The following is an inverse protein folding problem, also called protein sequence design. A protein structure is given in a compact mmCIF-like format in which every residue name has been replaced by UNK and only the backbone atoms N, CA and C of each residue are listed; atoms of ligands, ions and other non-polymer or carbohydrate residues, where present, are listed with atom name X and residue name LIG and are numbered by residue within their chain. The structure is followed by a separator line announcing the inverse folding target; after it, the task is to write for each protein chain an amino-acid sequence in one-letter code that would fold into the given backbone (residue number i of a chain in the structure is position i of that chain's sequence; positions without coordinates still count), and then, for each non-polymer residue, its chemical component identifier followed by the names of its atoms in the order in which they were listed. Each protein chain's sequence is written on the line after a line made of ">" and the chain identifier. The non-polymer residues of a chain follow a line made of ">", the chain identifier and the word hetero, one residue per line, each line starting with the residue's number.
data_IF_595804690812
#
_entry.id   IF_595804690812
#
_cell.length_a   1.000
_cell.length_b   1.000
_cell.length_c   1.000
_cell.angle_alpha   90.00
_cell.angle_beta   90.00
_cell.angle_gamma   90.00
#
_symmetry.space_group_name_H-M   'P 1'
#
loop_
_entity.id
_entity.type
_entity.pdbx_description
1 polymer ?
#
# COMPACT_ATOMS: atom_id res chain seq x y z
N UNK A 1 -1.80 -12.30 20.94
CA UNK A 1 -2.10 -12.55 19.32
C UNK A 1 -2.34 -13.79 18.84
N UNK A 2 -3.03 -13.55 17.83
CA UNK A 2 -4.05 -14.81 17.51
C UNK A 2 -3.55 -15.10 15.67
N UNK A 3 -3.57 -16.08 15.63
CA UNK A 3 -3.29 -16.60 14.43
C UNK A 3 -4.22 -15.82 12.91
N UNK A 4 -3.47 -15.47 11.97
CA UNK A 4 -4.24 -14.65 10.95
C UNK A 4 -5.04 -15.60 9.76
N UNK A 5 -6.00 -14.96 9.13
CA UNK A 5 -6.76 -15.73 8.53
C UNK A 5 -7.14 -15.14 7.31
N UNK A 6 -6.66 -15.79 6.07
CA UNK A 6 -7.08 -15.02 4.92
C UNK A 6 -7.93 -16.08 3.87
N UNK A 7 -8.76 -15.11 3.53
CA UNK A 7 -10.07 -15.69 2.59
C UNK A 7 -9.31 -16.21 0.97
N UNK A 8 -9.70 -16.64 0.40
CA UNK A 8 -9.37 -17.30 -0.84
C UNK A 8 -10.44 -16.46 -2.05
N UNK A 9 -10.55 -16.19 -3.01
CA UNK A 9 -11.52 -15.90 -3.54
C UNK A 9 -12.60 -16.79 -4.10
N UNK A 10 -13.55 -16.23 -3.87
CA UNK A 10 -15.13 -17.10 -4.27
C UNK A 10 -15.28 -17.76 -2.80
N UNK A 11 -14.30 -17.28 -1.78
CA UNK A 11 -14.97 -18.50 0.02
C UNK A 11 -15.91 -16.91 -0.05
N UNK A 12 -16.77 -17.16 0.84
CA UNK A 12 -18.01 -16.44 1.18
C UNK A 12 -17.13 -15.43 2.60
N UNK A 13 -16.99 -14.42 2.54
CA UNK A 13 -16.63 -13.28 3.01
C UNK A 13 -16.67 -13.62 4.77
N UNK A 14 -18.15 -13.98 4.90
CA UNK A 14 -18.87 -13.96 6.51
C UNK A 14 -18.01 -15.15 7.11
N UNK A 15 -17.11 -15.81 6.72
CA UNK A 15 -16.48 -17.05 6.75
C UNK A 15 -14.98 -16.83 7.52
N UNK A 16 -14.67 -15.26 6.19
CA UNK A 16 -13.04 -15.19 6.94
C UNK A 16 -13.05 -14.22 8.04
N UNK A 17 -12.27 -14.54 8.53
CA UNK A 17 -11.90 -14.26 10.15
C UNK A 17 -10.97 -13.18 9.47
N UNK A 18 -10.73 -11.53 10.22
CA UNK A 18 -9.56 -10.50 9.69
C UNK A 18 -8.42 -11.57 10.03
N UNK A 19 -7.50 -10.23 9.38
CA UNK A 19 -6.11 -11.15 9.55
C UNK A 19 -5.72 -10.31 11.11
N UNK A 20 -4.88 -10.52 12.28
CA UNK A 20 -4.51 -9.69 13.01
C UNK A 20 -3.40 -8.77 12.10
N UNK A 21 -3.80 -7.58 12.73
CA UNK A 21 -3.44 -6.26 11.97
C UNK A 21 -1.91 -6.00 13.04
N UNK A 22 -0.75 -5.25 12.67
CA UNK A 22 -0.13 -4.68 13.61
C UNK A 22 -0.73 -3.41 14.27
N UNK A 23 -0.27 -3.22 15.60
CA UNK A 23 -1.27 -1.76 16.17
C UNK A 23 -0.94 -0.33 15.27
N UNK A 24 -1.72 -0.04 15.18
CA UNK A 24 -1.95 1.16 14.73
C UNK A 24 -1.73 1.47 12.50
N UNK A 25 -2.07 0.43 12.16
CA UNK A 25 -1.56 -0.34 11.08
C UNK A 25 -3.36 -0.66 10.03
N UNK A 26 -3.69 -0.11 9.43
CA UNK A 26 -4.56 -1.12 8.31
C UNK A 26 -4.59 -1.18 7.01
N UNK A 27 -5.23 -2.05 6.24
CA UNK A 27 -4.37 -2.51 5.00
C UNK A 27 -5.29 -0.94 4.08
N UNK A 28 -4.50 -0.50 3.10
CA UNK A 28 -4.78 0.68 2.14
C UNK A 28 -6.11 -0.14 1.40
N UNK A 29 -6.46 -1.21 1.25
CA UNK A 29 -8.05 -1.38 -0.05
C UNK A 29 -8.63 -2.59 1.16
N UNK A 30 -10.27 -2.93 0.20
CA UNK A 30 -11.11 -3.36 1.15
C UNK A 30 -10.48 -4.91 0.88
N UNK A 31 -9.76 -5.00 0.52
CA UNK A 31 -9.48 -6.11 0.80
C UNK A 31 -7.98 -6.75 -0.66
N UNK A 32 -7.43 -7.86 -0.62
CA UNK A 32 -6.17 -7.60 -1.72
C UNK A 32 -5.15 -8.89 -0.88
N UNK A 33 -4.27 -9.11 -2.42
CA UNK A 33 -3.67 -9.95 -2.14
C UNK A 33 -2.20 -9.72 -2.57
N UNK A 34 -0.98 -10.55 -2.64
CA UNK A 34 0.34 -9.68 -3.06
C UNK A 34 0.80 -10.03 -4.30
N UNK A 35 0.79 -9.02 -5.05
CA UNK A 35 1.15 -9.29 -6.66
C UNK A 35 3.03 -9.62 -7.27
N UNK A 36 3.28 -8.67 -5.82
CA UNK A 36 4.92 -8.74 -6.03
C UNK A 36 5.53 -7.78 -4.96
N UNK A 37 6.52 -8.48 -4.22
CA UNK A 37 6.81 -8.22 -3.01
C UNK A 37 8.08 -7.66 -3.22
N UNK A 38 8.29 -6.90 -1.64
CA UNK A 38 9.35 -5.61 -1.90
C UNK A 38 10.80 -6.76 -1.63
N UNK A 39 11.95 -5.91 -2.66
CA UNK A 39 12.83 -6.35 -2.45
C UNK A 39 13.99 -5.00 -1.81
N UNK A 40 13.86 -3.80 -1.87
CA UNK A 40 15.05 -2.51 -1.85
C UNK A 40 15.80 -3.10 -2.54
N UNK A 41 16.81 -2.81 -2.26
CA UNK A 41 18.03 -2.65 -2.87
C UNK A 41 19.04 -4.51 -2.94
N UNK A 42 18.40 -5.12 -2.21
CA UNK A 42 19.23 -6.29 -1.62
C UNK A 42 19.01 -7.66 -2.86
N UNK A 43 18.02 -7.63 -4.26
CA UNK A 43 18.20 -8.33 -5.35
C UNK A 43 16.99 -7.42 -5.99
N UNK A 44 17.41 -7.92 -7.33
CA UNK A 44 16.28 -7.71 -8.83
C UNK A 44 15.79 -7.98 -8.63
N UNK A 45 14.16 -7.97 -9.17
CA UNK A 45 12.84 -8.73 -9.43
C UNK A 45 13.45 -9.51 -10.53
N UNK A 46 12.82 -11.02 -10.15
CA UNK A 46 13.17 -12.17 -10.78
C UNK A 46 13.06 -12.00 -12.62
N UNK A 47 11.93 -11.82 -12.61
CA UNK A 47 11.04 -11.52 -14.21
C UNK A 47 11.15 -10.43 -14.65
N UNK A 48 11.15 -9.51 -14.15
CA UNK A 48 10.84 -8.21 -14.47
C UNK A 48 12.36 -7.15 -14.82
N UNK A 49 12.92 -7.08 -13.50
CA UNK A 49 14.19 -6.32 -13.68
C UNK A 49 14.48 -5.58 -12.78
N UNK A 50 15.09 -4.78 -12.00
CA UNK A 50 14.75 -3.49 -11.34
C UNK A 50 14.60 -3.75 -9.72
N UNK A 51 15.04 -2.91 -9.09
CA UNK A 51 14.65 -3.20 -7.28
C UNK A 51 13.14 -2.56 -7.23
N UNK A 52 12.23 -3.22 -5.89
CA UNK A 52 11.12 -3.12 -5.66
C UNK A 52 11.17 -2.07 -4.22
N UNK A 53 10.62 -0.92 -4.38
CA UNK A 53 10.93 -0.01 -3.28
C UNK A 53 9.56 -0.25 -2.32
N UNK A 54 8.42 -1.07 -2.51
CA UNK A 54 7.07 -1.31 -1.94
C UNK A 54 6.61 -2.93 -2.32
N UNK A 55 5.33 -3.30 -1.99
CA UNK A 55 4.68 -4.34 -2.29
C UNK A 55 3.70 -3.78 -3.39
N UNK A 56 3.54 -4.82 -4.04
CA UNK A 56 2.39 -4.75 -5.07
C UNK A 56 1.14 -4.99 -4.91
N UNK A 57 0.11 -4.30 -4.31
CA UNK A 57 -1.08 -4.94 -4.09
C UNK A 57 -2.11 -5.40 -5.27
N UNK A 58 -3.20 -6.09 -4.96
CA UNK A 58 -3.93 -6.45 -6.10
C UNK A 58 -5.14 -7.20 -5.72
N UNK A 59 -6.21 -7.33 -6.39
CA UNK A 59 -7.46 -7.95 -6.03
C UNK A 59 -8.23 -7.98 -7.65
N UNK A 60 -9.28 -8.64 -7.85
CA UNK A 60 -9.95 -8.92 -8.92
C UNK A 60 -11.04 -7.29 -9.32
N UNK A 61 -10.98 -6.84 -10.20
CA UNK A 61 -11.40 -5.45 -11.01
C UNK A 61 -11.24 -4.13 -9.52
N UNK A 62 -9.77 -4.53 -9.84
CA UNK A 62 -8.98 -3.55 -9.04
C UNK A 62 -9.23 -1.78 -9.29
N UNK A 63 -9.13 -1.45 -10.91
CA UNK A 63 -9.00 -0.90 -11.38
C UNK A 63 -10.16 0.11 -10.54
N UNK A 64 -9.86 1.35 -10.11
CA UNK A 64 -11.14 2.37 -9.71
C UNK A 64 -11.19 1.85 -8.21
N UNK A 65 -10.32 1.18 -7.29
CA UNK A 65 -10.98 0.84 -6.20
C UNK A 65 -10.39 2.25 -5.25
N UNK A 66 -11.13 2.20 -4.36
CA UNK A 66 -10.57 3.19 -3.13
C UNK A 66 -9.41 2.73 -2.58
N UNK A 67 -8.14 4.07 -2.36
CA UNK A 67 -7.41 3.44 -1.77
C UNK A 67 -7.49 4.63 -0.40
N UNK A 68 -7.18 3.89 0.73
CA UNK A 68 -7.55 4.76 2.18
C UNK A 68 -5.50 4.42 2.69
N UNK A 69 -5.42 5.88 3.28
CA UNK A 69 -3.73 5.59 4.47
C UNK A 69 -4.07 4.22 5.11
N UNK A 70 -2.82 3.97 5.42
CA UNK A 70 -2.75 2.59 6.14
C UNK A 70 -2.13 2.91 7.66
N UNK A 71 -2.24 4.24 7.95
CA UNK A 71 -2.49 4.95 9.21
C UNK A 71 -2.83 6.32 9.01
N UNK A 72 -3.16 7.06 10.25
CA UNK A 72 -3.43 8.48 10.15
C UNK A 72 -2.09 9.37 10.10
N UNK A 73 -2.36 10.46 9.30
CA UNK A 73 -0.96 11.45 8.86
C UNK A 73 -1.23 12.25 7.96
N UNK A 74 -0.25 12.72 7.55
CA UNK A 74 -0.57 14.25 6.97
C UNK A 74 -0.03 14.26 5.83
N UNK A 75 -0.80 14.10 4.48
CA UNK A 75 -0.11 14.54 3.29
C UNK A 75 0.58 15.34 2.93
N UNK A 76 1.96 14.85 2.81
CA UNK A 76 3.34 15.03 2.35
C UNK A 76 3.66 15.77 1.03
N UNK A 77 3.11 15.05 0.28
CA UNK A 77 3.56 15.28 -1.61
C UNK A 77 2.05 14.48 -2.18
N UNK A 78 1.73 15.17 -3.29
CA UNK A 78 0.69 14.87 -4.24
C UNK A 78 0.76 15.02 -5.12
N UNK A 79 0.74 14.45 -6.63
CA UNK A 79 0.92 14.72 -7.76
C UNK A 79 2.04 13.68 -8.89
N UNK A 80 1.95 13.85 -10.02
CA UNK A 80 2.82 12.97 -11.07
C UNK A 80 3.76 12.51 -10.24
N UNK A 81 4.49 11.74 -10.46
CA UNK A 81 5.83 11.41 -9.98
C UNK A 81 6.82 10.63 -11.01
N UNK A 82 7.99 10.30 -11.70
CA UNK A 82 8.44 9.82 -12.22
C UNK A 82 8.30 8.04 -11.84
N UNK A 83 7.92 7.63 -13.28
CA UNK A 83 7.89 6.06 -12.28
C UNK A 83 6.93 5.79 -11.69
N UNK A 84 6.40 6.73 -10.78
CA UNK A 84 5.38 6.26 -9.63
C UNK A 84 3.77 6.57 -10.21
N UNK A 85 3.91 7.48 -11.23
CA UNK A 85 2.41 8.15 -11.91
C UNK A 85 1.71 8.88 -10.94
N UNK A 86 0.58 8.90 -10.93
CA UNK A 86 -0.04 9.47 -9.89
C UNK A 86 -0.16 9.07 -8.39
N UNK A 87 0.56 10.01 -7.78
CA UNK A 87 0.52 9.38 -5.92
C UNK A 87 0.69 10.59 -5.02
N UNK A 88 0.88 9.51 -3.94
CA UNK A 88 0.52 10.04 -2.40
C UNK A 88 1.47 10.03 -1.99
N UNK A 89 2.65 10.91 -0.87
CA UNK A 89 3.18 10.58 0.06
C UNK A 89 2.60 11.04 1.45
N UNK A 90 2.37 10.17 2.22
CA UNK A 90 1.74 10.40 4.02
C UNK A 90 2.89 10.33 4.60
N UNK A 91 2.69 11.35 5.71
CA UNK A 91 3.71 11.15 6.94
C UNK A 91 3.24 10.56 8.30
N UNK A 92 3.96 10.06 9.01
CA UNK A 92 3.14 9.40 9.79
C UNK A 92 3.69 9.32 10.98
N UNK A 93 3.31 9.41 12.56
CA UNK A 93 3.80 9.01 13.73
C UNK A 93 2.87 8.06 14.03
N UNK A 94 3.25 6.85 14.16
CA UNK A 94 2.89 5.14 15.16
C UNK A 94 3.41 4.91 16.11
N UNK A 95 2.64 5.07 17.21
CA UNK A 95 3.18 4.56 18.34
C UNK A 95 4.87 4.94 18.81
N UNK A 96 4.61 6.22 18.20
CA UNK A 96 6.03 7.38 18.45
C UNK A 96 6.73 7.12 17.52
N UNK A 97 7.05 6.63 16.91
CA UNK A 97 7.86 6.36 15.51
C UNK A 97 7.47 6.82 14.00
N UNK A 98 8.54 7.82 13.67
CA UNK A 98 7.95 8.54 12.69
C UNK A 98 8.17 7.78 10.96
N UNK A 99 7.21 7.08 10.44
CA UNK A 99 7.26 7.02 8.95
C UNK A 99 6.86 7.75 7.89
N UNK A 100 6.92 7.07 6.57
CA UNK A 100 6.38 7.78 5.54
C UNK A 100 5.56 6.59 4.49
N UNK A 101 4.52 6.79 4.09
CA UNK A 101 3.98 5.69 3.44
C UNK A 101 3.90 6.48 1.76
N UNK A 102 3.64 5.77 0.93
CA UNK A 102 3.63 6.07 -0.95
C UNK A 102 2.48 5.31 -1.49
N UNK A 103 1.89 5.81 -2.14
CA UNK A 103 0.49 5.18 -2.74
C UNK A 103 0.60 5.30 -4.55
N UNK A 104 1.42 4.72 -4.88
CA UNK A 104 1.78 5.26 -6.49
C UNK A 104 0.36 4.64 -7.96
N UNK A 105 0.67 5.04 -8.94
CA UNK A 105 -0.27 3.92 -9.93
C UNK A 105 -1.56 4.45 -9.64
N UNK A 106 -2.00 5.54 -8.96
CA UNK A 106 -3.46 6.42 -9.15
C UNK A 106 -4.00 6.48 -10.68
N UNK A 107 -5.45 6.03 -10.61
CA UNK A 107 -6.02 6.92 -11.91
C UNK A 107 -6.62 8.17 -11.22
N UNK A 108 -6.70 8.49 -10.23
CA UNK A 108 -7.35 10.21 -9.77
C UNK A 108 -6.84 10.10 -8.48
N UNK A 109 -7.06 11.46 -7.79
CA UNK A 109 -6.85 11.63 -6.59
C UNK A 109 -8.33 11.71 -6.04
N UNK A 110 -8.81 11.77 -4.76
CA UNK A 110 -10.14 11.84 -4.42
C UNK A 110 -10.15 13.17 -4.03
N UNK A 111 -11.28 13.75 -4.44
CA UNK A 111 -12.14 15.27 -3.92
C UNK A 111 -11.59 15.88 -3.22
N UNK A 112 -10.54 16.84 -2.36
CA UNK A 112 -10.48 17.67 -1.58
C UNK A 112 -9.05 17.04 -1.29
N UNK A 113 -7.96 16.33 -1.85
CA UNK A 113 -6.88 16.02 -1.68
C UNK A 113 -5.51 17.09 -1.54
N UNK A 114 -4.74 17.55 -0.81
CA UNK A 114 -3.80 18.86 -0.97
C UNK A 114 -2.95 18.15 0.16
N UNK A 115 -1.65 18.82 -0.53
CA UNK A 115 -0.39 18.80 0.88
C UNK A 115 -0.75 19.28 2.39
N UNK A 116 -0.27 19.01 2.86
CA UNK A 116 -0.89 19.58 4.36
C UNK A 116 -1.77 19.13 4.99
N UNK A 117 -3.17 17.97 4.15
CA UNK A 117 -4.36 17.79 4.94
C UNK A 117 -3.87 16.53 5.55
N UNK A 118 -4.48 16.52 6.58
CA UNK A 118 -4.58 15.47 7.65
C UNK A 118 -5.65 14.57 7.25
N UNK A 119 -5.02 13.46 7.38
CA UNK A 119 -6.39 12.43 6.79
C UNK A 119 -5.75 11.20 7.85
N UNK A 120 -7.34 10.15 8.44
CA UNK A 120 -7.35 9.05 8.71
C UNK A 120 -7.58 7.27 8.02
N UNK A 121 -7.31 6.60 8.49
CA UNK A 121 -7.79 5.39 7.26
C UNK A 121 -8.94 5.10 7.44
N UNK A 122 -10.36 6.01 7.79
CA UNK A 122 -11.22 5.97 6.68
C UNK A 122 -11.72 7.18 6.03
N UNK A 123 -10.46 7.64 5.30
CA UNK A 123 -10.18 8.62 4.53
C UNK A 123 -9.88 8.05 2.72
N UNK A 124 -11.06 7.84 2.28
CA UNK A 124 -10.35 7.88 0.56
C UNK A 124 -9.56 9.05 0.29
N UNK A 125 -8.52 8.16 -0.65
CA UNK A 125 -6.76 9.03 -0.57
C UNK A 125 -7.05 9.57 -2.49
N UNK A 126 -7.84 8.38 -2.93
CA UNK A 126 -7.83 8.12 -4.29
C UNK A 126 -8.12 6.86 -4.51
N UNK A 127 -7.70 6.66 -6.29
CA UNK A 127 -7.99 5.53 -6.76
C UNK A 127 -7.29 4.53 -7.49
N UNK A 128 -7.23 3.48 -7.06
CA UNK A 128 -6.50 2.45 -8.47
C UNK A 128 -6.17 2.99 -9.41
N UNK A 129 -4.73 2.90 -10.45
CA UNK A 129 -5.05 2.96 -11.73
C UNK A 129 -4.16 2.42 -12.20
N UNK A 130 -3.12 2.82 -13.45
CA UNK A 130 -2.11 2.03 -13.96
C UNK A 130 -0.92 3.04 -14.91
N UNK A 131 -0.78 4.24 -13.79
CA UNK A 131 -0.14 5.40 -14.09
C UNK A 131 1.00 5.38 -14.11
N UNK A 132 1.91 5.78 -14.65
CA UNK A 132 3.04 5.95 -14.81
C UNK A 132 4.29 4.64 -15.23
N UNK A 133 4.69 3.98 -14.36
CA UNK A 133 5.46 2.61 -14.99
C UNK A 133 4.53 1.40 -14.42
N UNK A 134 3.73 0.94 -15.13
CA UNK A 134 2.97 0.06 -14.80
C UNK A 134 2.33 -1.18 -15.31
N UNK A 135 2.15 -2.01 -15.47
CA UNK A 135 2.01 -2.97 -16.44
C UNK A 135 0.42 -4.04 -16.00
N UNK A 136 0.17 -3.27 -15.43
CA UNK A 136 -1.55 -3.90 -15.47
C UNK A 136 -1.78 -2.95 -13.86
N UNK A 137 -3.29 -2.32 -13.87
CA UNK A 137 -4.00 -1.96 -12.49
C UNK A 137 -3.53 -3.03 -11.25
N UNK A 138 -2.92 -2.07 -10.66
CA UNK A 138 -2.55 -2.72 -9.14
C UNK A 138 -2.23 -1.50 -8.16
N UNK A 139 -2.29 -1.62 -6.91
CA UNK A 139 -1.17 -0.23 -5.95
C UNK A 139 -0.29 -1.27 -5.29
N UNK A 140 0.52 0.35 -5.70
CA UNK A 140 2.30 0.38 -5.20
C UNK A 140 2.38 1.17 -3.90
N UNK A 141 2.11 0.00 -2.70
CA UNK A 141 2.42 0.57 -1.37
C UNK A 141 3.96 0.78 -0.71
N UNK A 142 4.44 1.94 -0.66
CA UNK A 142 5.38 1.68 -0.17
C UNK A 142 5.80 2.49 1.16
N UNK A 143 6.83 1.79 1.60
CA UNK A 143 7.21 2.05 3.22
C UNK A 143 8.20 2.42 3.43
N UNK A 144 8.98 3.39 4.38
CA UNK A 144 9.95 4.33 4.49
C UNK A 144 10.15 4.39 6.04
N UNK A 145 11.21 4.49 6.80
CA UNK A 145 11.57 5.27 8.17
C UNK A 145 11.68 6.60 7.71
N UNK A 146 11.12 7.11 9.15
CA UNK A 146 11.22 8.33 8.69
C UNK A 146 10.37 9.29 8.17
N UNK A 147 10.77 10.66 8.02
CA UNK A 147 9.48 11.90 7.22
C UNK A 147 10.56 11.67 5.79
N UNK A 148 10.29 11.01 4.96
CA UNK A 148 11.13 11.26 3.59
C UNK A 148 10.20 11.14 2.14
N UNK A 149 9.19 12.56 1.97
CA UNK A 149 8.86 12.51 0.53
C UNK A 149 9.70 12.55 -0.74
N UNK A 150 10.66 13.19 -0.39
CA UNK A 150 11.78 12.56 -1.41
C UNK A 150 13.06 11.68 -0.84
N UNK A 151 13.94 11.16 -2.05
CA UNK A 151 14.73 9.80 -1.31
C UNK A 151 14.07 8.91 -0.47
N UNK A 152 13.24 8.89 -1.03
CA UNK A 152 12.31 7.83 -0.12
C UNK A 152 13.03 6.43 -0.30
N UNK A 153 13.14 6.04 -1.02
CA UNK A 153 13.72 4.69 -1.49
C UNK A 153 15.15 4.28 -0.60
N UNK A 154 15.82 5.19 -0.22
CA UNK A 154 16.80 5.01 0.41
C UNK A 154 16.78 4.62 2.10
N UNK A 155 15.24 4.94 2.61
CA UNK A 155 14.48 4.58 3.88
C UNK A 155 13.95 3.79 3.83
N UNK A 156 13.51 3.25 2.57
CA UNK A 156 12.28 1.49 2.10
C UNK A 156 12.66 0.31 3.42
N UNK A 157 11.90 0.15 3.81
CA UNK A 157 11.70 -1.40 4.11
C UNK A 157 10.43 -1.78 3.55
N UNK A 158 10.35 -2.98 3.70
CA UNK A 158 9.84 -4.47 3.90
C UNK A 158 8.45 -3.99 4.29
N UNK A 159 7.44 -3.72 3.70
CA UNK A 159 5.78 -3.79 4.71
C UNK A 159 5.34 -4.50 5.22
N UNK A 160 6.23 -6.22 5.02
CA UNK A 160 6.06 -7.14 5.90
C UNK A 160 6.18 -7.16 7.15
N UNK A 161 7.70 -6.17 7.88
CA UNK A 161 7.77 -5.22 8.80
C UNK A 161 6.91 -5.17 9.72
N UNK A 162 6.10 -4.28 9.49
CA UNK A 162 4.83 -4.20 10.70
C UNK A 162 3.77 -4.35 9.93
N UNK A 163 3.34 -4.87 8.82
CA UNK A 163 1.89 -5.39 8.79
C UNK A 163 2.18 -7.18 7.78
N UNK A 164 1.02 -7.84 8.27
CA UNK A 164 0.90 -9.07 8.01
C UNK A 164 0.37 -8.91 6.00
N UNK A 165 0.78 -9.40 5.68
CA UNK A 165 0.00 -9.74 4.00
C UNK A 165 0.34 -11.15 3.26
N UNK A 166 -0.93 -11.53 2.24
CA UNK A 166 -0.58 -12.46 1.90
C UNK A 166 0.36 -13.23 1.12
N UNK A 167 1.06 -14.40 0.89
CA UNK A 167 1.72 -15.13 0.17
C UNK A 167 2.07 -14.00 -1.40
N UNK A 168 2.67 -14.46 -1.97
CA UNK A 168 2.81 -13.51 -3.38
C UNK A 168 2.25 -14.47 -4.01
N UNK A 169 1.23 -14.38 -5.07
CA UNK A 169 0.05 -15.05 -5.64
C UNK A 169 -0.21 -16.16 -5.47
N UNK A 170 -0.07 -16.38 -4.06
CA UNK A 170 -1.19 -17.41 -3.41
C UNK A 170 -2.27 -17.80 -3.03
N UNK A 171 -3.24 -16.40 -4.21
CA UNK A 171 -5.03 -16.69 -4.01
C UNK A 171 -5.23 -16.52 -2.94
N UNK A 172 -4.34 -16.08 -1.92
CA UNK A 172 -5.14 -15.97 -0.52
C UNK A 172 -5.64 -14.42 -0.50
N UNK A 173 -6.13 -14.05 0.00
CA UNK A 173 -6.52 -12.40 0.52
C UNK A 173 -6.80 -12.17 1.98
N UNK A 174 -6.63 -11.23 2.17
CA UNK A 174 -6.87 -10.35 3.44
C UNK A 174 -7.80 -9.47 3.07
N UNK A 175 -8.37 -9.05 4.10
CA UNK A 175 -9.97 -8.53 4.55
C UNK A 175 -9.45 -6.71 4.91
N UNK A 176 -10.05 -6.00 4.63
CA UNK A 176 -9.55 -4.89 5.84
C UNK A 176 -10.70 -4.83 6.62
N UNK A 177 -10.04 -4.65 7.95
CA UNK A 177 -11.02 -4.00 8.91
C UNK A 177 -10.80 -2.52 9.66
#
# INVERSE_FOLDING_TARGET
>A
YYEKMGCKLNQDVSSCLATPVSFGWRYPLSYLTVSDNYTGYAFERPNIGGYHHGIDLWHPNIYGAPIYPVAKGTIARIGWISGGGNAIYIYHNVNGVDYTTVYMHMSSFASGMYQGKTVTTDDVIGYVGNTGVSFGAHLHLGMASGHHATFFNNYSFNPRNVMAFPGMDSGVYYYRK
#
